data_IF_184052475748
#
_entry.id   IF_184052475748
#
_cell.length_a   1.000
_cell.length_b   1.000
_cell.length_c   1.000
_cell.angle_alpha   90.00
_cell.angle_beta   90.00
_cell.angle_gamma   90.00
#
_symmetry.space_group_name_H-M   'P 1'
#
loop_
_entity.id
_entity.type
_entity.pdbx_description
1 polymer ?
#
# COMPACT_ATOMS: atom_id res chain seq x y z
N UNK A 1 6.94 -7.74 14.46
CA UNK A 1 6.27 -9.20 13.89
C UNK A 1 6.28 -10.32 15.30
N UNK A 2 7.16 -10.34 16.36
CA UNK A 2 6.58 -11.71 17.31
C UNK A 2 5.69 -11.51 18.23
N UNK A 3 5.63 -9.66 18.42
CA UNK A 3 3.91 -9.59 19.24
C UNK A 3 2.73 -10.36 18.62
N UNK A 4 3.07 -9.77 16.96
CA UNK A 4 1.61 -10.25 16.17
C UNK A 4 1.76 -11.76 16.23
N UNK A 5 2.62 -12.82 16.28
CA UNK A 5 3.11 -14.22 16.29
C UNK A 5 2.46 -14.77 17.39
N UNK A 6 2.56 -13.80 18.40
CA UNK A 6 2.47 -14.63 20.38
C UNK A 6 1.05 -14.73 20.21
N UNK A 7 0.56 -13.44 19.76
CA UNK A 7 -1.05 -13.29 19.65
C UNK A 7 -1.39 -13.63 18.64
N UNK A 8 -1.29 -13.71 17.42
CA UNK A 8 -2.17 -15.20 16.98
C UNK A 8 -2.21 -16.68 17.10
N UNK A 9 -1.25 -17.17 17.77
CA UNK A 9 -1.27 -18.30 18.11
C UNK A 9 -2.20 -18.39 19.35
N UNK A 10 -1.99 -17.43 20.21
CA UNK A 10 -3.21 -17.52 21.54
C UNK A 10 -4.10 -17.43 21.11
N UNK A 11 -4.80 -16.69 19.63
CA UNK A 11 -6.29 -16.67 19.13
C UNK A 11 -6.51 -17.59 18.33
N UNK A 12 -5.44 -18.65 17.38
CA UNK A 12 -5.42 -19.95 17.23
C UNK A 12 -6.21 -21.02 17.79
N UNK A 13 -5.62 -20.76 19.45
CA UNK A 13 -5.67 -21.89 19.99
C UNK A 13 -7.79 -22.03 20.17
N UNK A 14 -8.65 -20.94 19.50
CA UNK A 14 -9.87 -21.19 19.76
C UNK A 14 -10.37 -21.91 18.40
N UNK A 15 -9.70 -22.19 17.16
CA UNK A 15 -9.56 -23.28 16.52
C UNK A 15 -10.27 -22.36 15.16
N UNK A 16 -10.51 -21.40 14.83
CA UNK A 16 -11.19 -20.31 13.98
C UNK A 16 -9.90 -20.44 12.77
N UNK A 17 -8.63 -20.25 13.00
CA UNK A 17 -7.35 -20.33 12.04
C UNK A 17 -6.61 -21.35 12.54
N UNK A 18 -5.99 -21.61 11.20
CA UNK A 18 -4.42 -22.48 11.83
C UNK A 18 -3.36 -21.14 11.19
N UNK A 19 -1.40 -21.48 12.08
CA UNK A 19 -0.40 -20.61 11.18
C UNK A 19 0.73 -21.45 10.58
N UNK A 20 -0.22 -21.58 9.20
CA UNK A 20 0.80 -22.29 8.02
C UNK A 20 1.93 -22.34 8.11
N UNK A 21 2.70 -21.08 8.46
CA UNK A 21 3.78 -20.84 9.04
C UNK A 21 4.80 -19.50 9.32
N UNK A 22 5.76 -19.40 9.83
CA UNK A 22 6.32 -18.37 10.07
C UNK A 22 6.99 -17.77 8.40
N UNK A 23 7.46 -16.72 7.95
CA UNK A 23 7.80 -16.28 6.70
C UNK A 23 9.14 -15.20 6.73
N UNK A 24 9.87 -15.35 6.26
CA UNK A 24 11.58 -14.51 6.68
C UNK A 24 12.01 -14.06 4.95
N UNK A 25 12.33 -12.71 4.54
CA UNK A 25 12.84 -12.41 3.34
C UNK A 25 14.20 -12.09 3.93
N UNK A 26 15.27 -12.57 3.60
CA UNK A 26 16.93 -11.82 4.21
C UNK A 26 17.47 -11.18 3.18
N UNK A 27 17.04 -9.97 3.51
CA UNK A 27 17.39 -8.65 2.31
C UNK A 27 18.38 -8.55 1.73
N UNK A 28 19.99 -9.59 3.06
CA UNK A 28 21.11 -9.06 2.33
C UNK A 28 21.43 -7.36 2.29
N UNK A 29 21.21 -6.86 3.27
CA UNK A 29 21.46 -5.52 3.20
C UNK A 29 22.53 -4.87 4.37
N UNK A 30 22.77 -5.73 5.39
CA UNK A 30 23.46 -5.65 6.21
C UNK A 30 24.19 -6.88 7.05
N UNK A 31 25.13 -6.62 7.64
CA UNK A 31 25.65 -7.38 7.88
C UNK A 31 25.36 -9.07 8.76
N UNK A 32 24.34 -7.96 9.75
CA UNK A 32 23.71 -8.38 11.03
C UNK A 32 22.11 -8.84 10.00
N UNK A 33 22.45 -9.22 9.19
CA UNK A 33 21.03 -9.76 8.21
C UNK A 33 20.34 -11.39 8.85
N UNK A 34 21.73 -12.25 8.67
CA UNK A 34 21.69 -13.44 8.80
C UNK A 34 21.69 -13.94 10.06
N UNK A 35 21.96 -12.98 11.15
CA UNK A 35 21.54 -12.90 12.70
C UNK A 35 19.95 -12.97 13.04
N UNK A 36 19.43 -12.32 12.31
CA UNK A 36 18.30 -11.66 12.27
C UNK A 36 16.96 -13.23 11.82
N UNK A 37 17.66 -13.46 10.21
CA UNK A 37 17.14 -14.69 9.84
C UNK A 37 16.86 -15.93 10.48
N UNK A 38 17.89 -15.90 11.23
CA UNK A 38 18.82 -17.11 12.56
C UNK A 38 17.60 -16.63 13.70
N UNK A 39 17.14 -15.61 14.05
CA UNK A 39 16.18 -15.23 15.15
C UNK A 39 15.07 -15.75 14.99
N UNK A 40 14.80 -15.37 14.01
CA UNK A 40 13.22 -15.91 13.24
C UNK A 40 13.08 -17.46 13.14
N UNK A 41 14.11 -18.06 12.66
CA UNK A 41 14.13 -19.36 12.75
C UNK A 41 13.73 -20.40 14.05
N UNK A 42 14.82 -19.51 15.25
CA UNK A 42 14.55 -19.82 16.37
C UNK A 42 13.38 -19.59 17.33
N UNK A 43 12.26 -18.57 16.63
CA UNK A 43 11.67 -18.01 17.34
C UNK A 43 10.27 -19.35 16.84
N UNK A 44 10.56 -19.39 15.74
CA UNK A 44 9.68 -20.74 14.87
C UNK A 44 9.86 -21.91 15.54
N UNK A 45 11.04 -22.65 15.58
CA UNK A 45 10.94 -23.75 16.56
C UNK A 45 10.65 -23.69 17.87
N UNK A 46 10.37 -22.77 18.80
CA UNK A 46 10.21 -22.37 20.32
C UNK A 46 8.76 -22.67 20.03
N UNK A 47 8.07 -22.21 18.85
CA UNK A 47 6.96 -22.02 18.81
C UNK A 47 5.89 -23.19 18.20
N UNK A 48 7.01 -24.21 17.96
CA UNK A 48 6.64 -25.31 17.17
C UNK A 48 5.74 -25.09 15.77
N UNK A 49 6.11 -24.02 15.20
CA UNK A 49 5.65 -23.59 13.41
C UNK A 49 6.67 -23.80 12.47
N UNK A 50 6.31 -24.21 11.44
CA UNK A 50 7.32 -24.58 10.45
C UNK A 50 7.99 -23.07 9.85
N UNK A 51 8.85 -23.00 9.52
CA UNK A 51 9.41 -21.26 9.07
C UNK A 51 9.70 -21.63 7.72
N UNK A 52 9.85 -20.82 6.67
CA UNK A 52 10.30 -20.64 5.29
C UNK A 52 11.25 -19.54 5.43
N UNK A 53 12.13 -19.49 4.94
CA UNK A 53 13.41 -17.77 4.61
C UNK A 53 13.79 -18.38 3.24
N UNK A 54 13.95 -17.11 2.76
CA UNK A 54 14.20 -16.95 1.46
C UNK A 54 15.28 -15.63 1.67
N UNK A 55 16.52 -15.76 0.83
CA UNK A 55 17.57 -14.09 0.75
C UNK A 55 17.32 -13.83 -0.65
N UNK A 56 17.42 -12.71 -1.13
CA UNK A 56 17.35 -11.54 -1.94
C UNK A 56 18.37 -10.36 -1.60
N UNK A 57 19.39 -10.49 -3.23
CA UNK A 57 20.19 -9.11 -3.25
C UNK A 57 19.33 -7.55 -3.49
N UNK A 58 18.75 -7.35 -2.69
CA UNK A 58 17.51 -5.95 -2.95
C UNK A 58 18.91 -4.83 -3.31
N UNK A 59 19.73 -4.98 -2.94
CA UNK A 59 20.69 -3.63 -3.56
C UNK A 59 21.07 -3.76 -5.27
N UNK A 60 21.27 -5.17 -5.76
CA UNK A 60 21.13 -5.13 -7.30
C UNK A 60 19.72 -5.18 -7.99
N UNK A 61 18.73 -6.28 -7.29
CA UNK A 61 17.52 -5.50 -7.50
C UNK A 61 16.98 -4.04 -7.85
N UNK A 62 17.51 -3.39 -6.57
CA UNK A 62 17.01 -1.78 -6.63
C UNK A 62 17.83 -1.46 -7.68
N UNK A 63 18.90 -1.54 -8.66
CA UNK A 63 19.97 -1.00 -9.90
C UNK A 63 19.31 -1.37 -10.65
N UNK A 64 18.95 -2.51 -10.84
CA UNK A 64 18.79 -3.06 -11.97
C UNK A 64 16.90 -2.58 -13.03
N UNK A 65 15.78 -2.31 -11.72
CA UNK A 65 15.13 -1.75 -11.52
C UNK A 65 14.74 -0.46 -11.30
N UNK A 66 15.58 0.51 -11.53
CA UNK A 66 15.53 1.95 -10.83
C UNK A 66 14.78 2.32 -9.90
N UNK A 67 15.07 1.29 -8.88
CA UNK A 67 14.16 1.60 -7.59
C UNK A 67 14.55 2.23 -6.48
N UNK A 68 13.59 2.41 -5.42
CA UNK A 68 14.83 2.78 -4.32
C UNK A 68 14.75 1.72 -3.74
N UNK A 69 15.65 1.23 -2.54
CA UNK A 69 15.80 0.22 -2.13
C UNK A 69 14.78 -0.26 -1.23
N UNK A 70 14.01 0.56 -0.22
CA UNK A 70 12.71 0.82 0.39
C UNK A 70 12.03 -0.12 -0.58
N UNK A 71 11.41 0.43 -1.75
CA UNK A 71 10.76 -0.43 -2.85
C UNK A 71 10.87 -1.44 -3.40
N UNK A 72 12.36 -1.72 -3.59
CA UNK A 72 12.67 -2.70 -4.00
C UNK A 72 12.71 -4.06 -3.18
N UNK A 73 13.00 -3.73 -1.79
CA UNK A 73 13.06 -4.76 -0.53
C UNK A 73 11.12 -5.07 -0.26
N UNK A 74 10.57 -3.73 -0.52
CA UNK A 74 9.19 -4.24 -0.17
C UNK A 74 8.80 -5.26 -1.79
N UNK A 75 8.82 -4.89 -2.60
CA UNK A 75 8.36 -5.66 -4.08
C UNK A 75 8.83 -7.29 -3.86
N UNK A 76 10.16 -7.32 -3.26
CA UNK A 76 10.49 -8.71 -3.27
C UNK A 76 9.92 -9.41 -2.27
N UNK A 77 9.80 -8.72 -0.93
CA UNK A 77 9.29 -9.33 0.08
C UNK A 77 7.84 -9.80 -0.15
N UNK A 78 7.06 -8.85 -1.16
CA UNK A 78 5.87 -9.42 -1.10
C UNK A 78 5.29 -10.68 -1.97
N UNK A 79 6.23 -10.65 -3.19
CA UNK A 79 6.94 -11.60 -3.80
C UNK A 79 6.76 -12.88 -3.29
N UNK A 80 7.75 -12.74 -2.75
CA UNK A 80 7.98 -14.02 -1.69
C UNK A 80 7.17 -14.34 -0.79
N UNK A 81 6.42 -13.83 -0.14
CA UNK A 81 5.15 -13.98 0.84
C UNK A 81 3.79 -14.37 -0.17
N UNK A 82 4.04 -14.09 -0.97
CA UNK A 82 2.71 -14.43 -2.19
C UNK A 82 2.96 -16.12 -2.29
N UNK A 83 4.41 -16.23 -2.72
CA UNK A 83 4.62 -17.61 -3.71
C UNK A 83 4.73 -18.78 -2.13
N UNK A 84 5.27 -18.32 -1.30
CA UNK A 84 5.34 -18.84 0.08
C UNK A 84 3.38 -19.46 0.90
N UNK A 85 2.76 -18.48 0.66
CA UNK A 85 1.23 -18.11 1.20
C UNK A 85 0.73 -19.77 -0.24
N UNK A 86 0.76 -19.47 -1.72
CA UNK A 86 0.68 -20.24 -2.46
C UNK A 86 1.06 -21.70 -2.51
N UNK A 87 2.37 -21.76 -2.18
CA UNK A 87 3.16 -23.33 -1.92
C UNK A 87 2.35 -23.89 -0.34
N UNK A 88 1.79 -23.14 0.61
CA UNK A 88 1.34 -23.76 1.69
C UNK A 88 0.14 -23.65 2.10
N UNK A 89 -1.15 -23.20 0.49
CA UNK A 89 -2.52 -23.30 0.35
C UNK A 89 -2.50 -22.46 1.35
N UNK A 90 -2.05 -21.66 1.92
CA UNK A 90 -2.27 -20.67 2.83
C UNK A 90 -3.59 -19.01 2.67
N UNK A 91 -4.12 -19.17 3.23
CA UNK A 91 -5.90 -17.59 2.30
C UNK A 91 -5.18 -16.75 3.01
N UNK A 92 -3.99 -16.33 3.82
CA UNK A 92 -3.74 -15.14 4.51
C UNK A 92 -2.32 -14.90 4.42
N UNK A 93 -2.26 -13.71 4.21
CA UNK A 93 -0.71 -13.02 4.75
C UNK A 93 -0.98 -11.76 5.55
N UNK A 94 -0.45 -12.96 7.28
CA UNK A 94 -0.29 -11.18 8.65
C UNK A 94 1.05 -10.79 8.21
N UNK A 95 0.63 -9.33 8.34
CA UNK A 95 1.78 -8.32 8.09
C UNK A 95 2.14 -7.39 9.68
N UNK A 96 2.84 -7.31 10.13
CA UNK A 96 2.81 -6.54 11.45
C UNK A 96 2.67 -5.00 11.57
N UNK A 97 2.22 -4.11 10.91
CA UNK A 97 2.16 -2.80 10.49
C UNK A 97 1.16 -2.60 11.93
N UNK A 98 1.74 -1.30 12.10
CA UNK A 98 1.18 -0.63 13.85
C UNK A 98 0.28 0.43 13.51
N UNK A 99 -0.43 0.52 14.47
CA UNK A 99 -0.59 2.49 14.27
C UNK A 99 0.45 3.30 14.40
N UNK A 100 1.25 3.52 14.32
CA UNK A 100 2.60 3.65 14.21
C UNK A 100 3.04 4.59 12.55
N UNK A 101 3.07 2.80 12.24
CA UNK A 101 3.26 2.94 10.85
C UNK A 101 2.09 3.33 9.49
N UNK A 102 1.10 3.59 10.43
CA UNK A 102 0.06 4.07 9.73
C UNK A 102 -0.38 5.88 9.92
N UNK A 103 0.66 6.30 10.40
CA UNK A 103 0.23 7.65 11.34
C UNK A 103 1.88 8.23 10.24
N UNK A 104 3.22 7.24 10.31
CA UNK A 104 3.99 7.60 9.82
C UNK A 104 3.59 7.83 8.13
N UNK A 105 3.34 6.57 7.55
CA UNK A 105 2.58 6.57 5.96
C UNK A 105 1.72 7.64 5.87
N UNK A 106 0.78 8.12 6.74
CA UNK A 106 -0.32 9.24 6.55
C UNK A 106 0.50 10.77 6.24
N UNK A 107 1.54 10.98 6.97
CA UNK A 107 2.37 11.99 6.83
C UNK A 107 3.28 12.25 5.55
N UNK A 108 3.85 11.29 5.25
CA UNK A 108 4.43 11.29 4.16
C UNK A 108 3.79 10.95 2.84
N UNK A 109 2.76 10.67 2.96
CA UNK A 109 1.46 11.03 1.63
C UNK A 109 0.93 12.03 1.42
N UNK A 110 0.70 12.92 2.92
CA UNK A 110 0.65 14.42 2.82
C UNK A 110 1.57 15.58 2.64
N UNK A 111 2.57 14.92 2.70
CA UNK A 111 3.80 15.96 2.14
C UNK A 111 4.31 15.74 0.83
N UNK A 112 3.83 14.76 -0.16
CA UNK A 112 3.89 14.15 -1.22
C UNK A 112 2.28 14.85 -2.08
N UNK A 113 1.57 15.75 -1.37
CA UNK A 113 0.05 16.14 -1.97
C UNK A 113 -0.39 14.78 -2.29
N UNK A 114 -0.40 13.95 -1.84
CA UNK A 114 -1.46 12.55 -2.25
C UNK A 114 -2.94 13.52 -1.98
N UNK A 115 -3.85 12.72 -2.73
CA UNK A 115 -5.63 13.05 -2.63
C UNK A 115 -5.88 11.49 -1.19
N UNK A 116 -7.11 11.77 -1.68
CA UNK A 116 -8.27 10.98 -0.31
C UNK A 116 -7.59 9.37 -0.75
N UNK A 117 -7.43 8.40 -1.67
CA UNK A 117 -6.91 7.27 -1.88
C UNK A 117 -5.64 7.16 -1.57
N UNK A 118 -4.72 8.56 -1.19
CA UNK A 118 -3.76 8.05 -0.85
C UNK A 118 -3.26 8.04 1.03
N UNK A 119 -3.93 9.38 1.34
CA UNK A 119 -4.11 9.42 2.67
C UNK A 119 -4.78 8.76 3.19
N UNK A 120 -5.41 7.84 2.68
CA UNK A 120 -6.39 6.65 3.31
C UNK A 120 -4.99 5.63 3.90
N UNK A 121 -3.76 6.17 3.93
CA UNK A 121 -2.37 5.37 4.46
C UNK A 121 -2.79 3.26 4.24
N UNK A 122 -2.71 3.09 5.16
CA UNK A 122 -1.93 1.60 4.99
C UNK A 122 -3.34 0.82 5.13
N UNK A 123 -3.96 -0.28 4.17
CA UNK A 123 -5.26 -0.87 4.71
C UNK A 123 -5.11 -1.76 5.31
N UNK A 124 -6.18 -2.00 5.79
CA UNK A 124 -6.10 -3.02 7.03
C UNK A 124 -6.41 -4.79 6.29
N UNK A 125 -6.67 -5.01 4.79
CA UNK A 125 -6.96 -5.78 4.19
C UNK A 125 -6.83 -5.43 2.88
N UNK A 126 -5.18 -6.05 2.04
CA UNK A 126 -5.52 -5.97 0.43
C UNK A 126 -5.10 -7.25 -0.17
N UNK A 127 -6.28 -7.83 -0.53
CA UNK A 127 -6.27 -8.91 -1.25
C UNK A 127 -5.97 -10.05 -0.55
N UNK A 128 -4.72 -11.26 -0.46
CA UNK A 128 -4.76 -11.77 1.38
C UNK A 128 -3.97 -11.06 1.89
N UNK A 129 -3.44 -10.38 2.05
CA UNK A 129 -2.36 -9.74 3.03
C UNK A 129 -3.44 -8.51 3.81
N UNK A 130 -3.23 -9.33 5.18
CA UNK A 130 -4.04 -8.56 6.22
C UNK A 130 -2.94 -7.72 7.34
N UNK A 131 -3.49 -6.93 7.89
CA UNK A 131 -2.34 -6.12 9.38
C UNK A 131 -3.41 -6.33 10.47
N UNK A 132 -3.44 -6.82 11.11
CA UNK A 132 -4.22 -6.94 12.47
C UNK A 132 -3.93 -6.09 13.64
N UNK A 133 -2.46 -5.93 13.70
CA UNK A 133 -2.04 -4.93 14.56
C UNK A 133 -2.00 -3.17 14.13
N UNK A 134 -3.07 -3.31 12.76
CA UNK A 134 -2.84 -1.28 12.13
C UNK A 134 -3.31 -0.43 13.19
N UNK A 135 -4.23 -1.03 14.38
CA UNK A 135 -5.02 -0.32 15.26
C UNK A 135 -4.08 -0.12 16.76
N UNK A 136 -2.98 -0.56 16.47
CA UNK A 136 -2.51 -0.73 17.79
C UNK A 136 -1.15 -0.46 18.12
N UNK A 137 -0.83 0.64 18.99
CA UNK A 137 0.34 1.64 19.12
C UNK A 137 1.60 0.44 19.06
N UNK A 138 2.76 0.67 18.59
CA UNK A 138 4.15 0.33 18.83
C UNK A 138 4.43 -0.24 20.56
N UNK A 139 3.95 1.12 21.24
CA UNK A 139 4.28 1.04 22.53
C UNK A 139 3.92 0.01 23.49
N UNK A 140 2.15 -0.08 23.11
CA UNK A 140 1.93 -1.29 23.86
C UNK A 140 2.15 -2.87 23.32
N UNK A 141 2.36 -3.23 22.26
CA UNK A 141 3.40 -4.50 21.53
C UNK A 141 4.41 -4.43 22.18
N UNK A 142 5.27 -3.68 22.78
CA UNK A 142 6.31 -3.72 23.72
C UNK A 142 6.27 -4.22 25.27
N UNK A 143 5.13 -3.55 25.37
CA UNK A 143 4.87 -3.47 26.76
C UNK A 143 4.11 -5.21 26.69
N UNK A 144 3.28 -5.48 26.19
CA UNK A 144 3.38 -6.91 25.97
C UNK A 144 3.80 -7.81 25.75
N UNK A 145 5.08 -7.72 25.08
CA UNK A 145 6.37 -8.64 25.24
C UNK A 145 7.09 -8.75 26.07
N UNK A 146 7.13 -7.49 26.88
CA UNK A 146 7.97 -7.61 28.12
C UNK A 146 6.91 -8.08 29.18
N UNK A 147 6.02 -7.57 29.49
CA UNK A 147 4.78 -8.38 30.12
C UNK A 147 5.30 -10.51 30.09
N UNK A 148 5.40 -10.56 28.67
CA UNK A 148 5.47 -12.27 28.33
C UNK A 148 6.99 -12.83 28.53
N UNK A 149 7.93 -12.04 29.08
CA UNK A 149 9.32 -12.34 29.09
C UNK A 149 9.80 -12.68 27.37
N UNK A 150 8.82 -12.19 26.04
CA UNK A 150 9.75 -12.17 25.14
C UNK A 150 10.76 -11.54 24.73
N UNK A 151 11.34 -12.48 23.86
CA UNK A 151 12.56 -11.43 23.65
C UNK A 151 12.20 -10.82 22.09
N UNK A 152 12.57 -9.81 21.35
CA UNK A 152 12.70 -9.19 20.19
C UNK A 152 13.66 -8.82 19.86
N UNK A 153 14.30 -8.39 18.46
CA UNK A 153 15.15 -7.62 17.92
C UNK A 153 14.34 -6.29 17.00
N UNK A 154 15.58 -5.34 17.68
CA UNK A 154 15.21 -4.28 16.84
C UNK A 154 16.42 -4.19 16.10
N UNK A 155 15.57 -3.32 14.82
CA UNK A 155 15.85 -3.33 13.32
C UNK A 155 16.57 -1.91 13.91
N UNK A 156 18.17 -2.13 13.56
CA UNK A 156 19.60 -0.97 13.63
C UNK A 156 19.06 0.43 12.49
N UNK A 157 18.22 0.00 11.31
CA UNK A 157 18.21 0.95 10.33
C UNK A 157 17.19 1.98 10.96
N UNK A 158 16.32 1.24 11.81
CA UNK A 158 15.19 2.36 12.22
C UNK A 158 16.00 3.69 12.58
N UNK A 159 17.45 3.71 12.63
CA UNK A 159 18.05 5.04 13.53
C UNK A 159 18.32 5.77 12.68
N UNK A 160 18.18 5.22 11.31
CA UNK A 160 18.87 6.24 10.21
C UNK A 160 18.05 7.37 9.45
N UNK A 161 18.35 8.55 9.93
CA UNK A 161 17.27 9.92 9.75
C UNK A 161 17.29 10.11 8.30
N UNK A 162 18.68 9.38 7.44
CA UNK A 162 18.40 9.62 6.20
C UNK A 162 17.34 8.89 5.84
N UNK A 163 16.86 8.08 5.94
CA UNK A 163 15.47 7.24 5.70
C UNK A 163 14.06 8.63 5.61
N UNK A 164 13.09 9.17 4.52
CA UNK A 164 12.48 10.01 5.53
C UNK A 164 11.36 9.56 6.32
N UNK A 165 11.04 7.81 6.46
CA UNK A 165 10.18 7.06 7.51
C UNK A 165 10.72 7.85 8.37
N UNK A 166 12.24 7.43 8.94
CA UNK A 166 12.74 7.51 10.56
C UNK A 166 12.76 8.87 10.37
N UNK A 167 12.75 10.13 10.32
CA UNK A 167 12.75 11.49 10.04
C UNK A 167 11.33 11.64 10.53
N UNK A 168 10.18 11.06 9.91
CA UNK A 168 8.74 11.45 10.55
C UNK A 168 9.06 10.91 12.33
N UNK A 169 9.33 9.99 12.21
CA UNK A 169 9.09 9.00 13.36
C UNK A 169 9.68 9.32 14.29
N UNK A 170 11.21 10.44 13.84
CA UNK A 170 11.81 10.65 15.44
C UNK A 170 12.07 11.97 15.19
N UNK A 171 11.75 12.64 14.60
CA UNK A 171 11.79 14.18 14.35
C UNK A 171 9.94 14.99 14.17
N UNK A 172 9.60 15.13 13.38
CA UNK A 172 8.07 15.20 13.09
C UNK A 172 6.81 14.83 14.04
N UNK A 173 6.85 13.62 14.07
CA UNK A 173 5.83 13.07 15.32
C UNK A 173 5.95 13.47 16.67
N UNK A 174 7.07 13.55 17.24
CA UNK A 174 7.79 14.50 18.40
C UNK A 174 7.01 15.85 18.64
N UNK A 175 7.41 16.58 17.49
CA UNK A 175 7.33 17.96 17.08
C UNK A 175 5.90 18.32 17.26
N UNK A 176 4.95 17.17 17.01
CA UNK A 176 3.36 17.11 16.72
C UNK A 176 2.85 16.67 18.08
N UNK A 177 3.19 15.71 18.66
CA UNK A 177 2.98 15.66 20.19
C UNK A 177 3.27 17.00 20.92
N UNK A 178 4.31 17.46 20.74
CA UNK A 178 4.91 18.64 21.76
C UNK A 178 3.84 19.69 21.52
N UNK A 179 3.34 20.34 20.21
CA UNK A 179 2.45 21.15 19.95
C UNK A 179 0.92 20.79 20.25
N UNK A 180 0.38 19.32 20.01
CA UNK A 180 -0.55 18.95 20.37
C UNK A 180 -0.50 18.97 21.94
N UNK A 181 0.38 19.09 22.75
CA UNK A 181 0.27 19.23 24.30
C UNK A 181 -0.03 17.37 24.73
N UNK A 182 -0.07 16.72 23.65
CA UNK A 182 0.02 14.77 23.79
C UNK A 182 -0.13 14.07 22.50
N UNK A 183 0.21 12.65 22.54
CA UNK A 183 0.46 11.60 21.11
C UNK A 183 -0.61 11.98 20.15
N UNK A 184 -0.02 12.67 19.01
CA UNK A 184 -0.67 12.67 18.00
C UNK A 184 -1.18 11.13 16.66
N UNK A 185 -0.11 10.28 17.27
CA UNK A 185 -0.58 9.00 16.33
C UNK A 185 -1.85 8.66 16.26
N UNK A 186 -2.54 8.51 17.34
CA UNK A 186 -3.86 7.87 17.47
C UNK A 186 -5.12 8.74 16.81
N UNK A 187 -4.94 10.42 16.37
CA UNK A 187 -6.00 11.41 16.29
C UNK A 187 -5.29 11.14 14.43
N UNK A 188 -4.04 10.80 14.17
CA UNK A 188 -3.43 10.77 12.73
C UNK A 188 -4.14 9.30 12.06
N UNK A 189 -3.50 8.31 12.75
CA UNK A 189 -4.40 7.26 12.00
C UNK A 189 -5.96 7.06 12.09
N UNK A 190 -7.05 7.62 13.16
CA UNK A 190 -7.74 7.92 12.81
C UNK A 190 -8.11 8.56 11.92
N UNK A 191 -7.60 9.84 11.63
CA UNK A 191 -7.97 10.85 10.06
C UNK A 191 -7.90 9.83 9.08
N UNK A 192 -6.55 8.83 9.03
CA UNK A 192 -6.28 7.93 7.60
C UNK A 192 -7.40 6.90 7.57
N UNK A 193 -8.14 6.37 8.61
CA UNK A 193 -9.25 5.33 8.62
C UNK A 193 -10.61 6.00 8.22
N UNK A 194 -10.86 7.30 8.38
CA UNK A 194 -12.03 8.24 7.83
C UNK A 194 -11.57 8.28 6.49
N UNK A 195 -10.71 8.75 6.40
CA UNK A 195 -10.11 9.52 4.10
C UNK A 195 -10.33 8.20 3.99
N UNK A 196 -9.85 6.95 4.57
CA UNK A 196 -9.81 5.37 3.83
C UNK A 196 -11.41 5.30 3.30
N UNK A 197 -12.32 5.01 4.38
CA UNK A 197 -13.81 5.09 4.25
C UNK A 197 -14.53 5.96 2.54
N UNK A 198 -14.10 6.96 2.88
CA UNK A 198 -14.83 8.43 2.28
C UNK A 198 -14.35 7.73 0.78
N UNK A 199 -13.14 7.51 0.77
CA UNK A 199 -12.29 7.24 -0.54
C UNK A 199 -12.81 6.00 -1.49
N UNK A 200 -12.95 4.42 -0.29
CA UNK A 200 -13.52 3.99 -1.11
C UNK A 200 -14.90 3.89 -1.70
N UNK A 201 -15.45 5.01 -0.55
CA UNK A 201 -17.62 4.91 -1.21
C UNK A 201 -16.82 5.75 -2.29
N UNK A 202 -16.08 6.98 -2.42
CA UNK A 202 -15.61 7.78 -3.35
C UNK A 202 -15.26 6.57 -4.99
N UNK A 203 -14.59 6.16 -4.51
CA UNK A 203 -14.32 5.06 -5.90
C UNK A 203 -15.28 4.18 -6.42
N UNK A 204 -16.22 3.45 -5.24
CA UNK A 204 -17.54 2.69 -5.63
C UNK A 204 -18.25 3.47 -6.56
N UNK A 205 -19.00 4.98 -5.99
CA UNK A 205 -19.91 5.45 -7.13
C UNK A 205 -19.07 5.62 -8.54
N UNK A 206 -17.67 6.20 -8.31
CA UNK A 206 -16.89 6.17 -9.36
C UNK A 206 -16.80 5.05 -10.66
N UNK A 207 -16.99 4.06 -9.97
CA UNK A 207 -16.80 2.54 -10.59
C UNK A 207 -18.30 2.32 -11.06
N UNK A 208 -19.65 2.72 -10.85
CA UNK A 208 -20.55 2.17 -10.77
C UNK A 208 -21.19 3.12 -12.32
N UNK A 209 -20.73 4.36 -11.81
CA UNK A 209 -20.60 5.54 -12.92
C UNK A 209 -19.57 5.14 -14.14
N UNK A 210 -18.52 4.86 -14.24
CA UNK A 210 -18.19 4.04 -15.11
C UNK A 210 -18.61 3.19 -15.71
N UNK A 211 -18.93 2.41 -15.34
CA UNK A 211 -20.04 1.01 -16.22
C UNK A 211 -21.02 1.93 -16.56
N UNK A 212 -21.80 2.25 -16.28
CA UNK A 212 -22.96 3.31 -16.65
C UNK A 212 -22.87 4.03 -18.03
N UNK A 213 -21.29 4.63 -17.99
CA UNK A 213 -21.16 5.33 -19.21
C UNK A 213 -20.03 4.95 -20.26
N UNK A 214 -19.20 3.67 -20.11
CA UNK A 214 -18.35 3.55 -20.67
C UNK A 214 -19.04 2.65 -22.10
N UNK A 215 -18.63 2.71 -23.25
CA UNK A 215 -19.19 1.64 -24.14
C UNK A 215 -17.56 1.87 -24.91
N UNK A 216 -17.06 0.43 -24.84
CA UNK A 216 -16.37 -0.31 -25.82
C UNK A 216 -16.83 -0.68 -26.85
N UNK A 217 -15.97 0.08 -27.80
CA UNK A 217 -16.08 0.00 -29.61
C UNK A 217 -15.02 -0.37 -30.20
N UNK A 218 -14.84 -1.75 -30.44
CA UNK A 218 -13.52 -2.86 -30.97
C UNK A 218 -12.19 -2.25 -29.67
N UNK A 219 -10.99 -1.47 -29.93
CA UNK A 219 -10.30 -1.71 -28.70
C UNK A 219 -10.05 -0.44 -27.91
N UNK A 220 -11.22 0.07 -28.70
CA UNK A 220 -11.24 1.68 -28.26
C UNK A 220 -12.18 1.89 -26.94
N UNK A 221 -12.32 3.13 -26.04
CA UNK A 221 -13.40 3.06 -25.02
C UNK A 221 -13.81 4.38 -25.13
N UNK A 222 -14.95 4.55 -25.40
CA UNK A 222 -15.81 5.75 -25.16
C UNK A 222 -16.53 6.50 -24.39
N UNK A 223 -16.71 7.51 -23.48
CA UNK A 223 -17.35 8.25 -22.74
C UNK A 223 -17.98 9.58 -23.32
N UNK A 224 -19.65 9.43 -22.69
CA UNK A 224 -19.82 10.52 -23.24
C UNK A 224 -19.45 12.09 -22.37
N UNK A 225 -19.14 13.18 -23.08
CA UNK A 225 -19.17 14.17 -22.67
C UNK A 225 -19.95 15.06 -22.16
N UNK A 226 -21.35 15.23 -22.02
CA UNK A 226 -22.40 15.11 -21.48
C UNK A 226 -22.90 15.20 -20.06
N UNK A 227 -22.80 13.36 -20.12
CA UNK A 227 -22.75 12.66 -19.19
C UNK A 227 -21.90 12.73 -18.22
N UNK A 228 -20.69 13.02 -18.45
CA UNK A 228 -19.91 13.62 -17.51
C UNK A 228 -19.78 14.87 -17.04
N UNK A 229 -19.92 16.01 -17.24
CA UNK A 229 -20.83 17.29 -17.23
C UNK A 229 -21.34 17.18 -16.34
N UNK A 230 -22.67 16.73 -16.52
CA UNK A 230 -23.30 16.23 -15.08
C UNK A 230 -23.32 15.68 -14.15
N UNK A 231 -21.73 15.08 -13.99
CA UNK A 231 -21.45 13.86 -12.93
C UNK A 231 -20.40 14.75 -11.90
N UNK A 232 -20.77 14.64 -10.95
CA UNK A 232 -19.63 15.69 -9.92
C UNK A 232 -18.08 15.65 -10.70
N UNK A 233 -17.56 16.52 -10.12
CA UNK A 233 -16.18 16.25 -10.26
C UNK A 233 -15.31 15.16 -9.69
N UNK A 234 -15.53 15.13 -7.88
CA UNK A 234 -14.60 13.94 -7.90
C UNK A 234 -15.04 12.65 -8.28
N UNK A 235 -16.12 12.29 -8.89
CA UNK A 235 -16.68 11.38 -8.89
C UNK A 235 -16.00 11.28 -10.85
N UNK A 236 -16.23 12.46 -11.60
CA UNK A 236 -15.50 12.71 -13.02
C UNK A 236 -13.81 12.09 -12.91
N UNK A 237 -13.32 12.31 -12.05
CA UNK A 237 -12.08 12.12 -11.73
C UNK A 237 -11.61 10.17 -11.38
N UNK A 238 -12.66 9.83 -10.47
CA UNK A 238 -12.66 8.43 -10.84
C UNK A 238 -12.98 7.37 -12.13
N UNK A 239 -14.34 8.06 -12.78
CA UNK A 239 -14.40 7.47 -14.32
C UNK A 239 -13.15 7.45 -14.78
N UNK A 240 -12.49 8.92 -15.02
CA UNK A 240 -11.32 8.85 -15.86
C UNK A 240 -10.61 8.09 -15.73
N UNK A 241 -9.78 7.99 -14.33
CA UNK A 241 -9.03 6.67 -13.57
C UNK A 241 -9.13 5.69 -14.42
N UNK A 242 -10.16 4.89 -13.85
CA UNK A 242 -10.62 3.65 -14.43
C UNK A 242 -10.79 3.65 -15.72
N UNK A 243 -11.19 4.15 -16.52
CA UNK A 243 -11.02 4.32 -18.32
C UNK A 243 -9.64 4.27 -18.60
N UNK A 244 -9.16 4.91 -17.55
CA UNK A 244 -7.14 5.01 -18.14
C UNK A 244 -6.95 3.53 -17.48
N UNK A 245 -7.01 3.02 -16.50
CA UNK A 245 -6.17 2.24 -16.34
C UNK A 245 -6.61 1.03 -16.96
N UNK A 246 -7.97 1.42 -17.23
CA UNK A 246 -8.49 -0.80 -18.27
C UNK A 246 -7.49 -0.27 -19.46
N UNK A 247 -7.14 1.14 -19.86
CA UNK A 247 -6.39 1.05 -21.66
C UNK A 247 -4.96 0.90 -21.01
N UNK A 248 -4.32 1.35 -20.10
CA UNK A 248 -2.91 1.62 -19.67
C UNK A 248 -2.34 0.38 -19.87
N UNK A 249 -2.92 -0.61 -20.37
CA UNK A 249 -1.98 -2.47 -19.97
C UNK A 249 -1.17 -2.52 -19.01
N UNK A 250 -1.88 -2.12 -17.86
CA UNK A 250 -0.84 -2.17 -16.81
C UNK A 250 -0.30 -1.41 -16.19
N UNK A 251 0.14 -0.35 -16.86
CA UNK A 251 1.15 1.05 -16.54
C UNK A 251 0.64 2.28 -15.71
N UNK A 252 1.36 2.26 -14.56
CA UNK A 252 1.16 2.87 -13.67
C UNK A 252 0.26 4.40 -14.23
N UNK A 253 -0.99 5.09 -13.58
CA UNK A 253 -2.08 6.31 -14.09
C UNK A 253 -1.57 7.06 -13.01
N UNK A 254 -1.21 8.48 -12.80
CA UNK A 254 -1.03 8.83 -11.78
C UNK A 254 -2.21 10.39 -11.99
N UNK A 255 -2.65 11.19 -10.60
CA UNK A 255 -3.06 12.48 -10.63
C UNK A 255 -3.01 13.20 -12.34
N UNK A 256 -1.70 13.55 -12.65
CA UNK A 256 -1.32 14.21 -13.55
C UNK A 256 -2.06 14.13 -14.60
N UNK A 257 -2.24 12.57 -14.78
CA UNK A 257 -3.29 12.28 -16.45
C UNK A 257 -4.65 12.19 -16.42
N UNK A 258 -4.64 12.29 -14.84
CA UNK A 258 -6.52 12.40 -14.85
C UNK A 258 -6.60 13.91 -14.69
N UNK A 259 -6.13 14.81 -14.30
CA UNK A 259 -6.15 16.02 -14.26
C UNK A 259 -6.27 16.69 -16.02
N UNK A 260 -5.17 16.08 -16.61
CA UNK A 260 -4.69 16.93 -17.98
C UNK A 260 -6.02 16.02 -19.11
N UNK A 261 -6.57 15.06 -18.72
CA UNK A 261 -8.21 14.37 -19.09
C UNK A 261 -9.14 15.42 -18.96
N UNK A 262 -9.24 15.85 -17.70
CA UNK A 262 -10.04 16.94 -17.30
C UNK A 262 -9.69 18.18 -17.89
N UNK A 263 -8.75 18.81 -18.05
CA UNK A 263 -8.53 19.88 -18.76
C UNK A 263 -8.88 19.16 -20.91
N UNK A 264 -9.11 18.39 -21.03
CA UNK A 264 -9.51 18.14 -22.36
C UNK A 264 -11.41 18.74 -21.93
N UNK A 265 -11.92 18.09 -20.74
CA UNK A 265 -13.60 18.23 -20.93
C UNK A 265 -13.67 19.96 -21.13
N UNK A 266 -12.74 20.39 -20.21
CA UNK A 266 -12.80 21.74 -20.20
C UNK A 266 -12.88 22.93 -21.29
N UNK A 267 -12.45 22.24 -22.68
CA UNK A 267 -12.14 22.81 -23.76
C UNK A 267 -10.52 23.07 -24.40
N UNK A 268 -9.66 22.24 -23.70
CA UNK A 268 -8.13 22.02 -24.41
C UNK A 268 -9.00 21.27 -25.84
N UNK A 269 -8.20 21.87 -26.80
CA UNK A 269 -7.77 21.79 -28.14
C UNK A 269 -6.89 20.26 -28.12
N UNK A 270 -7.29 19.31 -28.97
CA UNK A 270 -6.13 18.29 -29.07
C UNK A 270 -6.53 17.16 -28.50
N UNK A 271 -5.30 16.24 -28.13
CA UNK A 271 -5.28 14.96 -27.89
C UNK A 271 -4.10 15.08 -26.36
N UNK A 272 -4.47 13.93 -25.77
CA UNK A 272 -3.39 13.59 -24.60
C UNK A 272 -3.02 12.42 -25.09
N UNK A 273 -1.42 12.06 -24.76
CA UNK A 273 -1.03 10.72 -24.66
C UNK A 273 -0.31 10.58 -23.07
N UNK A 274 -0.93 9.69 -22.79
CA UNK A 274 -0.89 8.85 -21.18
C UNK A 274 -0.30 7.37 -21.06
N UNK A 275 0.07 6.64 -20.21
CA UNK A 275 1.26 5.49 -20.02
C UNK A 275 -0.25 4.78 -20.79
N UNK A 276 0.40 3.79 -21.73
CA UNK A 276 -0.42 2.82 -23.37
C UNK A 276 -1.51 3.39 -23.72
N UNK A 277 -1.77 4.54 -23.62
CA UNK A 277 -3.16 5.12 -24.65
C UNK A 277 -3.12 6.51 -24.98
N UNK A 278 -4.13 6.99 -25.84
CA UNK A 278 -4.23 8.43 -26.17
C UNK A 278 -5.48 8.67 -25.65
N UNK A 279 -5.50 9.60 -25.22
CA UNK A 279 -6.73 10.32 -25.01
C UNK A 279 -7.52 11.73 -25.59
N UNK A 280 -8.51 11.46 -26.53
CA UNK A 280 -8.88 12.90 -27.33
C UNK A 280 -10.40 12.85 -27.00
N UNK A 281 -11.09 14.21 -27.77
CA UNK A 281 -12.36 14.35 -27.98
C UNK A 281 -12.59 14.28 -29.13
N UNK A 282 -13.79 13.81 -29.32
CA UNK A 282 -14.12 13.58 -31.17
C UNK A 282 -15.73 13.22 -30.61
N UNK A 283 -16.44 14.04 -31.68
CA UNK A 283 -18.00 13.84 -31.88
C UNK A 283 -18.56 13.64 -30.34
N UNK A 284 -18.00 14.64 -29.51
CA UNK A 284 -18.96 14.58 -28.12
C UNK A 284 -18.86 13.75 -27.46
N UNK A 285 -17.89 13.03 -27.55
CA UNK A 285 -17.31 11.52 -26.67
C UNK A 285 -15.40 12.07 -26.47
N UNK A 286 -15.62 11.30 -25.34
CA UNK A 286 -13.75 11.53 -24.77
C UNK A 286 -13.94 9.94 -25.41
N UNK A 287 -12.75 9.73 -26.09
CA UNK A 287 -11.97 8.47 -26.31
C UNK A 287 -10.66 7.82 -25.76
N UNK A 288 -10.46 6.42 -25.17
CA UNK A 288 -9.20 6.82 -25.26
C UNK A 288 -8.79 5.51 -26.01
N UNK A 289 -7.46 5.74 -26.84
CA UNK A 289 -7.35 4.81 -28.35
C UNK A 289 -6.03 3.99 -27.36
N UNK A 290 -5.95 2.23 -27.30
CA UNK A 290 -4.70 2.05 -26.69
C UNK A 290 -4.02 2.38 -28.18
N UNK A 291 -2.52 2.77 -27.18
CA UNK A 291 -1.45 2.81 -28.15
C UNK A 291 -0.74 1.50 -28.06
N UNK A 292 -0.60 0.34 -29.26
CA UNK A 292 0.45 -0.53 -29.21
C UNK A 292 1.55 -0.98 -28.81
N UNK A 293 1.72 -1.50 -28.21
CA UNK A 293 3.13 -1.69 -27.63
C UNK A 293 3.90 -2.19 -29.60
N UNK A 294 5.37 -1.02 -29.11
CA UNK A 294 5.75 -0.91 -30.34
C UNK A 294 6.86 -1.69 -29.65
#
# INVERSE_FOLDING_TARGET
SVAMTRLLLDLAENGEFEIAALAHLNHRLRATSDRDEAFCGELARRLALPFVSESADVAAYAREHRLSVEDAGRRLRYAFLQRTAAALDASRIAVAHTQDDQAETFLLKLMRGAGLTGLGGIYPRRDIVIRPLLDTARADLRGYLQATGEQWIEDETNEDINNPRNRVRHRVLPELDRVAGGPTRPAIARAAALTREDAQWLDELGRARFQSLAVEIDSTLELDVAALAETPAPIVRRVLLEAMRKKSAGREIGLEHVESALALLGGLQGGIDIPGCRVELRGGKLVLIPQGTL
#
